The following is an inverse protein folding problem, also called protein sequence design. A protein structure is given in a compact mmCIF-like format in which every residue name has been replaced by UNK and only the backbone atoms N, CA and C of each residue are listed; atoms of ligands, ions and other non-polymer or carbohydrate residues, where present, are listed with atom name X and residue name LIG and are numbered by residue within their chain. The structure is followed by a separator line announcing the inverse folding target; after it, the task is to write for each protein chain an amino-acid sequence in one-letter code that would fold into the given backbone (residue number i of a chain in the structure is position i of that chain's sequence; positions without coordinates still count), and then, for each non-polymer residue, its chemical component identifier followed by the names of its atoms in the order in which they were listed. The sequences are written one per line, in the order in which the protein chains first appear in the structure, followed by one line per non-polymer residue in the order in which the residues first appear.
data_IF_405120931508
#
_entry.id   IF_405120931508
#
_cell.length_a   1.000
_cell.length_b   1.000
_cell.length_c   1.000
_cell.angle_alpha   90.00
_cell.angle_beta   90.00
_cell.angle_gamma   90.00
#
_symmetry.space_group_name_H-M   'P 1'
#
loop_
_entity.id
_entity.type
_entity.pdbx_description
1 polymer ?
#
# COMPACT_ATOMS: atom_id res chain seq x y z
N UNK A 1 -9.36 -94.30 30.43
CA UNK A 1 -8.51 -93.73 30.97
C UNK A 1 -7.64 -92.47 29.46
N UNK A 2 -8.51 -91.33 29.96
CA UNK A 2 -8.48 -90.26 29.12
C UNK A 2 -7.64 -89.14 29.52
N UNK A 3 -6.35 -88.77 28.76
CA UNK A 3 -5.79 -88.06 29.21
C UNK A 3 -6.16 -86.77 28.18
N UNK A 4 -6.89 -85.65 28.74
CA UNK A 4 -7.06 -84.44 28.48
C UNK A 4 -5.44 -83.59 28.28
N UNK A 5 -5.20 -83.41 27.16
CA UNK A 5 -3.80 -81.92 26.73
C UNK A 5 -4.45 -80.58 27.04
N UNK A 6 -3.82 -79.74 27.80
CA UNK A 6 -3.79 -78.27 28.43
C UNK A 6 -3.95 -77.68 26.93
N UNK A 7 -4.49 -76.55 26.87
CA UNK A 7 -4.80 -75.80 25.25
C UNK A 7 -4.43 -74.36 25.40
N UNK A 8 -2.93 -74.57 26.47
CA UNK A 8 -2.67 -72.84 26.55
C UNK A 8 -1.13 -72.31 25.93
N UNK A 9 -0.94 -72.77 24.75
CA UNK A 9 -0.38 -72.71 23.58
C UNK A 9 -0.59 -71.78 22.95
N UNK A 10 -2.12 -71.31 22.62
CA UNK A 10 -2.30 -70.66 21.60
C UNK A 10 -2.96 -69.23 22.21
N UNK A 11 -2.64 -68.94 23.47
CA UNK A 11 -3.29 -67.50 23.73
C UNK A 11 -1.17 -66.43 23.70
N UNK A 12 -0.21 -67.33 23.68
CA UNK A 12 0.45 -66.31 23.10
C UNK A 12 1.01 -65.84 22.00
N UNK A 13 0.67 -66.30 21.28
CA UNK A 13 0.78 -65.74 19.52
C UNK A 13 -0.30 -64.85 19.70
N UNK A 14 -1.21 -64.44 20.61
CA UNK A 14 -1.85 -63.35 20.07
C UNK A 14 -1.64 -62.14 20.13
N UNK A 15 -1.01 -61.71 21.47
CA UNK A 15 -0.59 -61.08 22.19
C UNK A 15 0.72 -60.17 21.68
N UNK A 16 0.95 -60.82 20.50
CA UNK A 16 2.66 -60.00 19.97
C UNK A 16 2.52 -59.78 18.58
N UNK A 17 0.77 -59.52 18.43
CA UNK A 17 0.53 -58.92 16.37
C UNK A 17 -0.33 -58.00 17.33
N UNK A 18 -0.96 -58.05 18.69
CA UNK A 18 -1.44 -56.42 18.56
C UNK A 18 -0.58 -54.80 18.93
N UNK A 19 1.02 -55.58 19.34
CA UNK A 19 1.66 -54.48 19.97
C UNK A 19 2.55 -53.81 18.62
N UNK A 20 2.26 -54.43 17.46
CA UNK A 20 3.18 -53.51 15.87
C UNK A 20 2.51 -53.00 15.43
N UNK A 21 1.20 -52.61 15.80
CA UNK A 21 0.15 -51.58 14.79
C UNK A 21 0.13 -50.34 16.02
N UNK A 22 0.41 -50.18 16.36
CA UNK A 22 0.38 -48.63 17.41
C UNK A 22 1.54 -47.91 17.20
N UNK A 23 2.81 -48.16 16.04
CA UNK A 23 4.09 -47.33 15.99
C UNK A 23 4.14 -46.59 14.71
N UNK A 24 2.93 -46.40 13.94
CA UNK A 24 2.92 -45.77 13.17
C UNK A 24 1.84 -44.10 13.68
N UNK A 25 2.46 -43.69 14.80
CA UNK A 25 2.02 -42.77 14.70
C UNK A 25 2.37 -41.82 13.53
N UNK A 26 1.90 -41.19 12.60
CA UNK A 26 2.02 -40.35 11.72
C UNK A 26 2.76 -38.69 11.87
N UNK A 27 4.10 -39.07 11.71
CA UNK A 27 4.71 -37.20 11.62
C UNK A 27 3.99 -36.58 10.54
N UNK A 28 2.67 -36.04 11.20
CA UNK A 28 2.47 -35.30 10.26
C UNK A 28 3.53 -34.48 10.55
N UNK A 29 4.44 -34.28 9.01
CA UNK A 29 4.81 -32.97 8.67
C UNK A 29 4.25 -32.02 8.23
N UNK A 30 3.78 -31.11 9.51
CA UNK A 30 3.58 -29.61 9.66
C UNK A 30 4.51 -29.25 8.10
N UNK A 31 4.10 -29.49 6.63
CA UNK A 31 4.43 -28.69 5.83
C UNK A 31 4.25 -27.49 6.27
N UNK A 32 5.98 -26.95 6.97
CA UNK A 32 6.17 -25.46 6.91
C UNK A 32 6.28 -25.02 5.62
N UNK A 33 5.07 -24.66 4.42
CA UNK A 33 4.95 -23.77 3.17
C UNK A 33 6.64 -22.78 3.49
N UNK A 34 7.78 -22.86 3.58
CA UNK A 34 8.94 -22.17 3.73
C UNK A 34 8.52 -20.86 2.45
N UNK A 35 7.87 -19.95 2.90
CA UNK A 35 7.46 -18.85 2.13
C UNK A 35 8.47 -18.90 1.22
N UNK A 36 7.77 -17.69 0.03
CA UNK A 36 9.16 -17.21 -0.78
C UNK A 36 10.29 -16.31 -0.01
N UNK A 37 11.97 -17.07 -0.66
CA UNK A 37 12.59 -16.62 0.02
C UNK A 37 13.85 -15.71 -0.78
N UNK A 38 13.51 -15.47 -2.06
CA UNK A 38 14.40 -14.92 -3.70
C UNK A 38 13.10 -14.11 -4.22
N UNK A 39 12.79 -12.62 -3.43
CA UNK A 39 11.75 -11.76 -3.79
C UNK A 39 12.29 -11.09 -4.41
N UNK A 40 11.75 -10.68 -5.90
CA UNK A 40 12.01 -9.05 -6.58
C UNK A 40 10.63 -8.88 -6.42
N UNK A 41 11.03 -7.86 -6.08
CA UNK A 41 9.88 -6.29 -5.63
C UNK A 41 9.88 -4.91 -6.92
N UNK A 42 8.81 -4.97 -7.66
CA UNK A 42 8.93 -4.35 -9.02
C UNK A 42 8.47 -2.98 -8.81
N UNK A 43 8.17 -2.79 -7.49
CA UNK A 43 7.37 -1.08 -6.84
C UNK A 43 7.76 -0.63 -5.60
N UNK A 44 7.90 0.65 -5.58
CA UNK A 44 8.76 1.26 -3.69
C UNK A 44 7.62 0.70 -3.01
N UNK A 45 6.52 0.60 -3.05
CA UNK A 45 4.99 0.03 -2.11
C UNK A 45 4.97 -1.21 -2.03
N UNK A 46 5.61 -2.44 -2.54
CA UNK A 46 6.07 -3.68 -2.66
C UNK A 46 6.80 -4.06 -1.48
N UNK A 47 7.62 -3.39 -2.18
CA UNK A 47 9.45 -3.21 -0.81
C UNK A 47 8.66 -2.85 0.49
N UNK A 48 8.52 -2.14 0.85
CA UNK A 48 7.30 -1.22 1.78
C UNK A 48 6.86 -2.63 2.63
N UNK A 49 5.69 -3.00 1.64
CA UNK A 49 4.85 -3.88 2.09
C UNK A 49 5.75 -5.74 2.87
N UNK A 50 6.94 -6.06 1.93
CA UNK A 50 7.42 -7.02 2.24
C UNK A 50 8.71 -6.86 2.94
N UNK A 51 9.21 -5.68 3.28
CA UNK A 51 9.51 -5.22 4.69
C UNK A 51 9.01 -5.03 6.33
N UNK A 52 8.10 -4.60 6.15
CA UNK A 52 6.45 -4.62 7.18
C UNK A 52 6.14 -5.73 7.45
N UNK A 53 6.20 -7.40 6.52
CA UNK A 53 6.02 -8.07 6.88
C UNK A 53 7.12 -9.33 7.50
N UNK A 54 8.27 -8.38 7.50
CA UNK A 54 9.44 -9.10 7.84
C UNK A 54 10.03 -9.82 6.91
N UNK A 55 10.21 -9.38 5.84
CA UNK A 55 10.67 -10.90 4.64
C UNK A 55 11.87 -9.78 4.16
N UNK A 56 12.22 -8.55 4.22
CA UNK A 56 12.70 -7.36 3.62
C UNK A 56 13.78 -8.34 3.03
N UNK A 57 14.77 -8.68 4.30
CA UNK A 57 16.06 -9.41 3.86
C UNK A 57 16.33 -10.61 2.74
N UNK A 58 14.83 -10.66 1.98
CA UNK A 58 14.61 -11.69 1.09
C UNK A 58 14.43 -10.65 -0.26
N UNK A 59 14.83 -9.80 -0.33
CA UNK A 59 14.66 -9.03 -1.53
C UNK A 59 15.55 -9.22 -2.41
N UNK A 60 15.89 -9.93 -3.65
CA UNK A 60 17.04 -9.50 -4.28
C UNK A 60 16.82 -8.97 -5.47
N UNK A 61 16.15 -7.92 -5.95
CA UNK A 61 16.22 -7.08 -6.72
C UNK A 61 14.82 -5.98 -6.88
N UNK A 62 15.10 -5.41 -7.18
CA UNK A 62 13.80 -3.99 -6.52
C UNK A 62 13.83 -2.84 -7.95
N UNK A 63 13.02 -1.91 -7.94
CA UNK A 63 13.12 -1.31 -9.50
C UNK A 63 13.68 0.41 -8.41
N UNK A 64 14.07 1.45 -9.24
CA UNK A 64 14.27 2.91 -8.76
C UNK A 64 13.26 3.29 -8.15
N UNK A 65 13.35 4.39 -6.93
CA UNK A 65 13.20 4.84 -6.05
C UNK A 65 11.95 3.87 -4.72
N UNK A 66 12.90 2.61 -4.41
CA UNK A 66 12.69 1.80 -3.47
C UNK A 66 13.53 2.02 -2.13
N UNK A 67 13.18 3.54 -1.64
CA UNK A 67 14.16 4.23 -0.82
C UNK A 67 13.85 3.97 0.53
N UNK A 68 12.76 3.07 1.14
CA UNK A 68 12.12 2.75 2.26
C UNK A 68 12.38 1.11 2.50
N UNK A 69 12.12 1.12 3.41
CA UNK A 69 12.94 1.45 4.70
C UNK A 69 14.47 1.63 4.17
N UNK A 70 15.37 2.32 4.97
CA UNK A 70 16.74 2.97 4.84
C UNK A 70 17.39 1.59 4.11
N UNK A 71 17.28 0.63 4.58
CA UNK A 71 18.31 -0.88 3.93
C UNK A 71 17.36 -1.33 2.64
N UNK A 72 16.70 -0.56 2.28
CA UNK A 72 16.23 -0.70 0.33
C UNK A 72 16.90 -0.13 -0.01
N UNK A 73 17.28 0.51 0.15
CA UNK A 73 18.41 1.37 -0.52
C UNK A 73 19.44 0.82 -1.18
N UNK A 74 20.21 -0.42 -0.54
CA UNK A 74 21.29 -1.62 -0.40
C UNK A 74 20.87 -2.60 -1.61
N UNK A 75 19.35 -2.69 -1.89
CA UNK A 75 18.98 -3.78 -2.81
C UNK A 75 19.38 -3.22 -4.29
N UNK A 76 19.58 -4.19 -5.07
CA UNK A 76 20.22 -4.20 -7.16
C UNK A 76 18.79 -3.57 -7.47
N UNK A 77 18.95 -2.71 -8.01
CA UNK A 77 18.15 -2.24 -9.10
C UNK A 77 18.26 -2.89 -10.42
N UNK A 78 16.97 -3.09 -10.87
CA UNK A 78 16.91 -3.85 -12.14
C UNK A 78 15.96 -3.72 -13.13
N UNK A 79 15.36 -1.89 -12.98
CA UNK A 79 14.69 -1.72 -13.63
C UNK A 79 13.68 -0.03 -13.02
N UNK A 80 12.96 0.57 -14.22
CA UNK A 80 12.39 1.42 -13.52
C UNK A 80 10.67 1.55 -14.03
N UNK A 81 10.28 3.21 -14.02
CA UNK A 81 9.91 3.29 -15.16
C UNK A 81 9.77 3.15 -16.61
N UNK A 82 11.06 3.10 -16.90
CA UNK A 82 11.38 2.74 -18.51
C UNK A 82 11.50 1.51 -19.00
N UNK A 83 10.68 0.51 -18.14
CA UNK A 83 11.28 -0.73 -17.92
C UNK A 83 12.11 -1.89 -16.86
N UNK A 84 12.14 -3.04 -17.02
CA UNK A 84 12.56 -3.86 -16.44
C UNK A 84 13.56 -5.21 -17.22
N UNK A 85 15.02 -5.05 -16.91
CA UNK A 85 16.07 -5.89 -17.06
C UNK A 85 15.49 -7.43 -16.64
N UNK A 86 14.58 -8.09 -17.77
CA UNK A 86 14.68 -9.40 -17.89
C UNK A 86 15.68 -10.52 -17.75
N UNK A 87 17.07 -9.93 -18.63
CA UNK A 87 18.42 -10.97 -18.23
C UNK A 87 18.51 -11.28 -16.25
N UNK A 88 18.49 -9.70 -16.26
CA UNK A 88 18.81 -9.15 -14.56
C UNK A 88 17.60 -9.91 -13.67
N UNK A 89 16.62 -10.18 -13.99
CA UNK A 89 15.69 -10.97 -13.31
C UNK A 89 15.82 -12.37 -13.61
N UNK A 90 16.29 -12.89 -14.77
CA UNK A 90 16.29 -14.44 -14.83
C UNK A 90 17.62 -14.89 -13.71
N UNK A 91 18.60 -14.34 -13.95
CA UNK A 91 19.74 -13.73 -13.19
C UNK A 91 19.65 -14.18 -12.04
N UNK A 92 18.78 -13.09 -11.11
CA UNK A 92 18.90 -13.51 -9.64
C UNK A 92 17.68 -14.45 -8.96
N UNK A 93 17.44 -15.49 -10.21
CA UNK A 93 16.68 -16.38 -9.90
C UNK A 93 15.77 -16.60 -8.84
N UNK A 94 14.17 -15.96 -8.91
CA UNK A 94 13.43 -15.34 -8.03
C UNK A 94 12.77 -16.91 -7.93
N UNK A 95 12.10 -16.82 -6.63
CA UNK A 95 10.56 -17.61 -6.16
C UNK A 95 9.81 -16.92 -5.98
N UNK A 96 9.74 -15.68 -5.88
CA UNK A 96 8.33 -14.82 -6.16
C UNK A 96 8.91 -13.59 -6.80
N UNK A 97 8.18 -12.89 -7.83
CA UNK A 97 8.09 -11.85 -8.42
C UNK A 97 6.88 -10.63 -8.04
N UNK A 98 6.89 -9.53 -7.32
CA UNK A 98 5.70 -8.66 -6.91
C UNK A 98 5.58 -7.81 -8.16
N UNK A 99 4.65 -7.74 -9.31
CA UNK A 99 4.77 -6.52 -10.26
C UNK A 99 3.19 -5.95 -9.90
N UNK A 100 3.22 -4.56 -10.49
CA UNK A 100 2.47 -3.59 -10.03
C UNK A 100 1.79 -3.50 -11.40
N UNK A 101 0.25 -3.65 -11.62
CA UNK A 101 -0.63 -3.65 -12.56
C UNK A 101 -0.59 -2.26 -12.44
N UNK A 102 -0.91 -1.46 -13.68
CA UNK A 102 -0.79 -0.40 -13.69
C UNK A 102 0.32 1.06 -13.51
N UNK A 103 1.73 0.44 -12.95
CA UNK A 103 2.83 1.00 -12.68
C UNK A 103 4.11 0.30 -13.33
N UNK A 104 4.06 -0.94 -14.06
CA UNK A 104 4.75 -1.85 -14.34
C UNK A 104 4.20 -1.43 -15.91
N UNK A 105 5.29 -1.42 -16.89
CA UNK A 105 4.78 -2.17 -18.72
C UNK A 105 4.00 -3.40 -18.48
N UNK A 106 2.74 -3.26 -19.08
CA UNK A 106 1.72 -4.44 -19.50
C UNK A 106 2.55 -5.48 -20.19
N UNK A 107 3.98 -5.35 -21.08
CA UNK A 107 4.87 -5.72 -22.13
C UNK A 107 6.04 -6.70 -21.15
N UNK A 108 6.43 -6.21 -20.10
CA UNK A 108 7.18 -6.78 -19.22
C UNK A 108 6.69 -7.72 -18.22
N UNK A 109 5.78 -7.20 -17.65
CA UNK A 109 4.86 -8.14 -17.19
C UNK A 109 4.37 -9.38 -18.01
N UNK A 110 3.91 -9.44 -18.92
CA UNK A 110 4.07 -10.67 -20.21
C UNK A 110 5.25 -11.17 -20.54
N UNK A 111 5.94 -11.06 -20.53
CA UNK A 111 7.17 -11.29 -20.79
C UNK A 111 7.74 -12.35 -19.75
N UNK A 112 7.35 -11.93 -18.70
CA UNK A 112 8.00 -12.71 -17.30
C UNK A 112 7.16 -13.83 -17.16
N UNK A 113 5.97 -13.67 -17.45
CA UNK A 113 4.84 -14.89 -17.22
C UNK A 113 5.21 -15.91 -18.18
N UNK A 114 5.28 -15.42 -19.72
CA UNK A 114 5.59 -16.09 -21.05
C UNK A 114 6.68 -17.00 -20.43
N UNK A 115 7.78 -16.73 -19.93
CA UNK A 115 9.04 -17.02 -19.72
C UNK A 115 8.89 -18.34 -18.47
N UNK A 116 7.70 -18.16 -18.20
CA UNK A 116 7.27 -19.08 -16.44
C UNK A 116 7.77 -18.62 -15.48
N UNK A 117 8.33 -17.35 -15.17
CA UNK A 117 8.62 -16.81 -13.89
C UNK A 117 7.65 -16.51 -12.60
N UNK A 118 7.80 -16.51 -11.50
CA UNK A 118 6.32 -16.80 -10.62
C UNK A 118 6.17 -15.46 -10.41
N UNK A 119 5.07 -14.68 -10.96
CA UNK A 119 4.76 -13.52 -11.15
C UNK A 119 3.54 -13.58 -9.81
N UNK A 120 3.33 -12.86 -9.12
CA UNK A 120 2.21 -12.58 -8.64
C UNK A 120 1.97 -10.77 -8.97
N UNK A 121 0.49 -10.42 -9.15
CA UNK A 121 0.28 -9.66 -9.70
C UNK A 121 -0.58 -8.41 -8.97
N UNK A 122 0.12 -7.24 -8.15
CA UNK A 122 -0.89 -6.38 -7.69
C UNK A 122 -1.40 -5.65 -7.85
N UNK A 123 -2.64 -5.70 -7.33
CA UNK A 123 -4.14 -4.94 -8.68
C UNK A 123 -4.31 -3.81 -7.34
N UNK A 124 -3.67 -2.98 -6.15
CA UNK A 124 -4.08 -2.40 -5.62
C UNK A 124 -4.51 -0.90 -5.65
N UNK A 125 -6.08 -0.58 -5.76
CA UNK A 125 -6.70 0.83 -6.37
C UNK A 125 -7.05 1.84 -5.33
N UNK A 126 -7.32 0.71 -4.16
CA UNK A 126 -8.03 1.81 -2.94
C UNK A 126 -7.50 1.16 -1.64
N UNK A 127 -7.44 2.52 -0.69
CA UNK A 127 -6.77 2.15 0.35
C UNK A 127 -8.05 0.64 1.11
N UNK A 128 -8.47 0.47 1.02
CA UNK A 128 -9.04 -0.38 1.71
C UNK A 128 -8.56 -1.83 0.43
N UNK A 129 -7.84 -2.32 -0.21
CA UNK A 129 -7.14 -3.24 -1.05
C UNK A 129 -5.90 -3.58 -0.55
N UNK A 130 -5.27 -2.59 0.49
CA UNK A 130 -3.86 -2.68 0.89
C UNK A 130 -3.75 -3.42 2.44
N UNK A 131 -4.66 -3.80 3.04
CA UNK A 131 -4.81 -4.79 3.58
C UNK A 131 -4.92 -6.01 3.61
N UNK A 132 -5.86 -6.25 2.02
CA UNK A 132 -5.99 -7.18 1.31
C UNK A 132 -5.05 -7.70 1.06
N UNK A 133 -3.97 -7.06 0.42
CA UNK A 133 -2.70 -7.08 -0.49
C UNK A 133 -1.56 -7.57 0.94
N UNK A 134 -1.50 -6.88 1.90
CA UNK A 134 -0.70 -7.63 3.19
C UNK A 134 -1.25 -9.28 3.35
N UNK A 135 -2.40 -9.92 3.53
CA UNK A 135 -2.78 -10.74 3.60
C UNK A 135 -2.25 -12.08 2.19
N UNK A 136 -2.53 -11.41 1.00
CA UNK A 136 -2.19 -12.18 -0.06
C UNK A 136 -0.54 -12.50 -0.13
N UNK A 137 0.26 -11.53 0.06
CA UNK A 137 1.71 -11.33 0.36
C UNK A 137 2.18 -12.23 1.58
N UNK A 138 1.14 -11.89 2.38
CA UNK A 138 1.66 -12.87 3.90
C UNK A 138 1.61 -14.37 3.82
N UNK A 139 0.75 -14.68 2.81
CA UNK A 139 0.54 -16.12 2.40
C UNK A 139 1.87 -16.70 1.71
N UNK A 140 1.85 -15.87 0.69
CA UNK A 140 3.27 -16.25 -0.11
C UNK A 140 4.41 -16.05 0.52
N UNK A 141 4.89 -15.08 1.37
CA UNK A 141 6.35 -14.90 2.25
C UNK A 141 6.06 -16.21 3.66
N UNK A 142 4.94 -16.73 4.03
CA UNK A 142 5.05 -18.05 5.22
C UNK A 142 4.58 -17.08 6.40
N UNK A 143 4.19 -16.05 5.99
CA UNK A 143 3.74 -14.70 6.86
C UNK A 143 2.64 -14.34 7.36
N UNK A 144 1.61 -15.28 7.85
CA UNK A 144 0.49 -15.35 7.67
C UNK A 144 -0.11 -14.55 9.24
N UNK A 145 0.57 -14.91 10.34
CA UNK A 145 -0.14 -14.11 11.25
C UNK A 145 0.62 -12.93 11.55
N UNK A 146 1.54 -12.44 11.08
CA UNK A 146 2.53 -11.07 11.09
C UNK A 146 1.67 -9.99 9.62
N UNK A 147 1.01 -10.78 8.84
CA UNK A 147 0.36 -10.19 7.95
C UNK A 147 -1.28 -9.81 8.69
N UNK A 148 -2.00 -10.67 9.09
CA UNK A 148 -3.14 -10.52 9.71
C UNK A 148 -2.82 -9.62 10.56
N UNK A 149 -2.04 -9.50 11.85
CA UNK A 149 -1.81 -8.25 12.51
C UNK A 149 -1.91 -7.18 11.82
N UNK A 150 -1.01 -6.93 10.64
CA UNK A 150 -0.87 -5.50 9.84
C UNK A 150 -2.12 -5.44 9.33
N UNK A 151 -2.78 -6.23 8.64
CA UNK A 151 -3.61 -5.77 7.92
C UNK A 151 -5.32 -5.36 9.63
N UNK A 152 -5.34 -5.78 10.26
CA UNK A 152 -6.06 -5.46 11.33
C UNK A 152 -5.26 -3.91 12.06
N UNK A 153 -4.50 -3.49 12.15
CA UNK A 153 -3.89 -2.14 12.33
C UNK A 153 -4.14 -1.41 11.61
N UNK A 154 -3.92 -2.13 10.45
CA UNK A 154 -4.09 -0.95 9.19
C UNK A 154 -5.57 -0.52 9.44
N UNK A 155 -6.35 -1.80 9.26
CA UNK A 155 -7.92 -1.55 9.49
C UNK A 155 -8.82 -0.26 10.20
N UNK A 156 -8.03 -0.53 11.41
CA UNK A 156 -9.05 -0.13 12.67
C UNK A 156 -8.29 1.31 12.77
N UNK A 157 -6.75 2.00 12.22
CA UNK A 157 -6.33 3.11 12.04
C UNK A 157 -7.10 3.79 10.70
N UNK A 158 -7.22 3.02 9.79
CA UNK A 158 -7.59 3.58 8.69
C UNK A 158 -9.46 4.42 9.04
N UNK A 159 -10.21 3.08 10.22
CA UNK A 159 -11.94 3.40 10.47
C UNK A 159 -11.79 4.56 11.79
N UNK A 160 -10.70 4.47 12.29
CA UNK A 160 -10.72 5.71 12.98
C UNK A 160 -10.50 7.18 12.23
N UNK A 161 -9.30 7.45 11.49
CA UNK A 161 -9.32 8.38 10.36
C UNK A 161 -10.76 8.92 10.11
N UNK A 162 -11.18 7.96 9.45
CA UNK A 162 -12.25 8.40 8.56
C UNK A 162 -13.68 8.54 9.71
N UNK A 163 -13.51 8.11 10.58
CA UNK A 163 -14.67 8.82 11.71
C UNK A 163 -14.55 9.56 12.63
N UNK A 164 -13.30 9.80 12.72
CA UNK A 164 -12.49 11.48 13.57
C UNK A 164 -13.06 12.73 12.47
N UNK A 165 -13.06 12.42 11.45
CA UNK A 165 -13.70 13.61 10.47
C UNK A 165 -14.93 13.37 10.02
N UNK A 166 -15.82 12.40 10.02
CA UNK A 166 -17.06 11.77 9.72
C UNK A 166 -18.14 13.42 9.81
N UNK A 167 -18.28 14.24 10.97
CA UNK A 167 -18.68 14.76 11.21
C UNK A 167 -18.40 16.39 11.35
N UNK A 168 -16.97 16.35 10.90
CA UNK A 168 -16.40 17.68 10.47
C UNK A 168 -16.81 18.20 9.48
N UNK A 169 -17.01 19.65 9.51
CA UNK A 169 -17.51 20.79 8.60
C UNK A 169 -16.35 20.34 6.71
N UNK A 170 -16.87 20.26 6.14
CA UNK A 170 -16.64 19.93 4.81
C UNK A 170 -15.81 21.18 4.24
N UNK A 171 -14.13 20.65 3.78
CA UNK A 171 -13.25 21.93 3.56
C UNK A 171 -12.55 21.41 2.27
N UNK A 172 -13.24 22.59 0.91
CA UNK A 172 -12.90 22.51 -0.69
C UNK A 172 -11.41 21.91 -0.87
N UNK A 173 -10.70 21.24 -1.51
CA UNK A 173 -9.71 20.86 -1.76
C UNK A 173 -9.20 20.69 -2.97
N UNK A 174 -8.21 21.75 -3.50
CA UNK A 174 -7.12 21.21 -4.32
C UNK A 174 -6.17 20.51 -4.49
N UNK A 175 -6.43 19.43 -5.22
CA UNK A 175 -4.62 18.56 -5.07
C UNK A 175 -3.91 18.78 -6.17
N UNK A 176 -2.89 19.39 -6.26
CA UNK A 176 -1.62 19.70 -7.30
C UNK A 176 -0.89 18.75 -8.03
N UNK A 177 -0.97 17.55 -8.24
CA UNK A 177 -0.28 16.44 -8.90
C UNK A 177 0.96 17.07 -9.59
N UNK A 178 0.56 18.33 -10.33
CA UNK A 178 2.42 18.89 -11.12
C UNK A 178 1.76 20.29 -11.38
N UNK A 179 2.69 20.60 -11.42
CA UNK A 179 2.83 22.49 -11.74
C UNK A 179 3.10 22.42 -13.67
N UNK A 180 3.55 21.73 -14.17
CA UNK A 180 3.89 22.06 -15.80
C UNK A 180 3.50 20.33 -16.44
N UNK A 181 2.90 20.12 -17.13
CA UNK A 181 1.58 20.74 -17.59
C UNK A 181 0.69 20.69 -15.86
N UNK A 182 0.00 22.01 -15.39
CA UNK A 182 -1.03 22.02 -14.10
C UNK A 182 -2.43 20.72 -14.20
N UNK A 183 -2.10 19.97 -13.82
CA UNK A 183 -2.67 18.63 -12.95
C UNK A 183 -3.50 18.37 -12.05
N UNK A 184 -4.64 17.78 -12.17
CA UNK A 184 -5.46 17.87 -10.77
C UNK A 184 -5.01 16.23 -10.43
N UNK A 185 -6.10 16.08 -9.31
CA UNK A 185 -6.43 14.63 -9.00
C UNK A 185 -7.86 14.26 -9.00
N UNK A 186 -8.32 13.37 -9.61
CA UNK A 186 -10.03 13.33 -9.91
C UNK A 186 -10.52 12.35 -8.89
N UNK A 187 -11.84 11.77 -8.56
CA UNK A 187 -12.33 11.14 -7.99
C UNK A 187 -11.93 9.39 -7.69
N UNK A 188 -11.56 9.24 -9.50
CA UNK A 188 -10.92 7.83 -9.60
C UNK A 188 -9.59 7.57 -9.09
N UNK A 189 -9.05 8.38 -8.36
CA UNK A 189 -7.80 8.38 -7.64
C UNK A 189 -7.60 7.91 -6.04
N UNK A 190 -6.82 7.38 -5.25
CA UNK A 190 -6.88 6.81 -4.13
C UNK A 190 -6.30 7.64 -3.23
N UNK A 191 -6.15 9.14 -3.99
CA UNK A 191 -5.30 10.34 -2.87
C UNK A 191 -7.00 10.85 -2.69
N UNK A 192 -8.17 10.54 -3.61
CA UNK A 192 -9.45 11.44 -3.58
C UNK A 192 -10.14 10.68 -1.79
N UNK A 193 -9.40 9.15 -1.90
CA UNK A 193 -9.84 9.11 -0.73
C UNK A 193 -9.26 9.44 0.69
N UNK A 194 -7.94 9.97 0.57
CA UNK A 194 -7.33 10.24 1.49
C UNK A 194 -8.02 12.00 1.79
N UNK A 195 -8.58 12.42 0.89
CA UNK A 195 -9.40 13.88 0.95
C UNK A 195 -10.62 13.89 1.62
N UNK A 196 -11.37 12.91 0.93
CA UNK A 196 -12.85 12.34 1.38
C UNK A 196 -12.48 12.20 2.98
N UNK A 197 -11.50 10.84 3.20
CA UNK A 197 -11.86 10.06 4.26
C UNK A 197 -11.34 11.25 5.57
N UNK A 198 -10.68 12.38 5.36
CA UNK A 198 -10.49 13.40 6.14
C UNK A 198 -11.79 14.60 6.06
N UNK A 199 -12.56 14.42 5.85
CA UNK A 199 -13.80 15.00 5.47
C UNK A 199 -13.90 16.91 4.41
N UNK A 200 -12.89 16.39 3.57
CA UNK A 200 -12.67 17.28 2.64
C UNK A 200 -13.31 16.55 1.13
N UNK A 201 -13.42 18.04 0.46
CA UNK A 201 -14.27 17.95 -1.07
C UNK A 201 -12.77 18.22 -2.03
N UNK A 202 -12.58 17.16 -2.62
CA UNK A 202 -12.02 17.33 -3.92
C UNK A 202 -12.68 18.36 -5.25
N UNK A 203 -12.36 19.61 -5.03
CA UNK A 203 -13.00 20.51 -6.28
C UNK A 203 -12.85 20.04 -7.37
N UNK A 204 -12.34 18.89 -7.75
CA UNK A 204 -12.41 18.08 -9.50
C UNK A 204 -12.75 17.05 -9.36
N UNK A 205 -13.79 15.97 -8.25
CA UNK A 205 -13.95 15.52 -7.89
C UNK A 205 -14.93 15.01 -9.28
N UNK A 206 -15.37 15.73 -10.08
CA UNK A 206 -16.42 15.20 -11.43
C UNK A 206 -15.55 14.88 -12.37
N UNK A 207 -14.51 15.12 -12.35
CA UNK A 207 -13.45 15.38 -13.84
C UNK A 207 -13.88 13.95 -14.48
N UNK A 208 -13.64 13.30 -15.78
CA UNK A 208 -14.19 12.41 -16.37
C UNK A 208 -12.32 11.46 -16.43
N UNK A 209 -11.18 11.96 -16.16
CA UNK A 209 -9.72 11.59 -15.74
C UNK A 209 -9.42 11.40 -14.70
N UNK A 210 -8.43 10.69 -14.09
CA UNK A 210 -8.50 10.59 -12.86
C UNK A 210 -7.18 11.31 -12.46
N UNK A 211 -6.33 11.98 -13.90
CA UNK A 211 -5.33 12.80 -13.64
C UNK A 211 -5.92 14.13 -14.27
N UNK A 212 -7.00 14.86 -14.67
CA UNK A 212 -6.84 15.37 -15.63
C UNK A 212 -5.88 16.99 -15.74
N UNK A 213 -5.50 17.48 -16.78
CA UNK A 213 -5.04 18.72 -16.89
C UNK A 213 -6.01 19.80 -16.64
N UNK A 214 -5.73 21.00 -15.99
CA UNK A 214 -6.52 21.81 -15.38
C UNK A 214 -6.12 23.47 -15.77
N UNK A 215 -6.79 24.26 -15.86
CA UNK A 215 -6.37 25.94 -15.92
C UNK A 215 -5.93 26.61 -14.54
N UNK A 216 -5.46 27.39 -14.54
CA UNK A 216 -5.57 28.32 -13.38
C UNK A 216 -6.63 28.61 -13.33
N UNK A 217 -7.81 29.28 -14.12
CA UNK A 217 -8.97 30.07 -14.29
C UNK A 217 -9.61 29.15 -14.30
N UNK A 218 -9.65 27.51 -14.00
CA UNK A 218 -10.67 26.78 -13.46
C UNK A 218 -10.64 26.67 -11.55
N UNK A 219 -9.50 26.61 -11.68
CA UNK A 219 -8.79 26.52 -9.95
C UNK A 219 -9.16 27.78 -9.23
N UNK A 220 -9.31 29.08 -9.95
CA UNK A 220 -9.57 30.31 -9.70
C UNK A 220 -11.20 29.99 -9.37
N UNK A 221 -12.13 29.64 -10.44
CA UNK A 221 -13.68 29.16 -10.34
C UNK A 221 -13.93 28.49 -9.45
N UNK A 222 -13.04 27.44 -8.78
CA UNK A 222 -13.39 26.08 -8.20
C UNK A 222 -13.34 26.75 -6.26
N UNK A 223 -12.46 28.10 -6.39
CA UNK A 223 -12.28 28.04 -5.20
C UNK A 223 -11.73 27.99 -3.81
N UNK A 224 -10.35 26.62 -3.60
CA UNK A 224 -10.41 25.75 -2.84
C UNK A 224 -9.78 26.63 -1.77
N UNK A 225 -10.62 25.50 -0.92
CA UNK A 225 -9.64 26.31 0.64
C UNK A 225 -8.65 26.03 1.19
N UNK A 226 -8.35 24.78 0.39
CA UNK A 226 -6.89 24.08 0.57
C UNK A 226 -6.09 23.84 -0.69
N UNK A 227 -5.05 24.13 -0.73
CA UNK A 227 -4.11 23.68 -1.84
C UNK A 227 -2.92 22.47 -1.06
N UNK A 228 -3.16 21.34 -1.38
CA UNK A 228 -2.46 20.15 -1.35
C UNK A 228 -1.56 19.80 -2.22
N UNK A 229 -0.02 19.97 -2.37
CA UNK A 229 0.70 19.62 -3.02
C UNK A 229 2.04 18.72 -2.94
N UNK A 230 2.21 17.57 -3.57
CA UNK A 230 3.33 16.84 -3.36
C UNK A 230 4.52 16.70 -3.01
N UNK A 231 5.07 16.80 -2.69
CA UNK A 231 6.63 16.80 -2.56
C UNK A 231 7.55 15.44 -2.30
N UNK A 232 7.83 15.42 -3.68
CA UNK A 232 9.22 14.24 -4.20
C UNK A 232 10.66 14.68 -3.70
N UNK A 233 10.74 13.20 -3.14
CA UNK A 233 12.37 12.84 -2.70
C UNK A 233 12.95 14.46 -1.79
N UNK A 234 12.02 14.73 -0.73
CA UNK A 234 12.57 15.56 -0.10
C UNK A 234 12.82 17.22 -0.87
N UNK A 235 12.58 17.13 -2.36
CA UNK A 235 12.33 18.78 -3.15
C UNK A 235 11.35 19.56 -3.00
N UNK A 236 11.39 20.28 -2.23
CA UNK A 236 10.17 21.16 -2.02
C UNK A 236 9.74 21.77 -3.02
N UNK A 237 9.02 21.52 -3.99
CA UNK A 237 8.66 22.22 -5.63
C UNK A 237 8.10 23.85 -5.53
N UNK A 238 8.71 24.85 -5.68
CA UNK A 238 8.77 26.02 -6.15
C UNK A 238 7.62 26.49 -6.14
N UNK A 239 6.70 25.32 -6.24
CA UNK A 239 5.10 25.41 -6.86
C UNK A 239 4.16 26.26 -6.07
N UNK A 240 4.39 26.69 -4.96
CA UNK A 240 3.60 27.18 -3.91
C UNK A 240 4.14 28.96 -4.27
N UNK A 241 4.78 29.20 -4.77
CA UNK A 241 4.68 31.01 -5.21
C UNK A 241 4.14 30.92 -6.02
N UNK A 242 3.67 29.66 -7.23
CA UNK A 242 2.87 29.96 -8.23
C UNK A 242 1.53 30.82 -7.95
N UNK A 243 1.31 30.49 -6.60
CA UNK A 243 -0.01 30.66 -6.65
C UNK A 243 -0.03 31.99 -5.97
N UNK A 244 0.75 32.44 -5.64
CA UNK A 244 0.77 34.00 -5.41
C UNK A 244 0.35 35.04 -5.52
N UNK A 245 0.52 35.46 -7.17
CA UNK A 245 -0.45 36.13 -8.06
C UNK A 245 -1.59 35.98 -7.74
N UNK A 246 -2.62 34.83 -7.16
CA UNK A 246 -3.70 34.65 -7.39
C UNK A 246 -4.56 34.71 -5.72
N UNK A 247 -4.58 36.16 -5.28
CA UNK A 247 -4.78 36.35 -3.66
C UNK A 247 -7.08 35.82 -3.67
N UNK A 248 -7.63 36.10 -4.53
CA UNK A 248 -8.76 35.34 -4.94
C UNK A 248 -9.12 34.03 -4.65
N UNK A 249 -7.84 33.00 -4.50
CA UNK A 249 -8.22 31.87 -4.45
C UNK A 249 -7.96 31.87 -2.81
N UNK A 250 -8.89 31.46 -1.99
CA UNK A 250 -9.48 31.22 -0.30
C UNK A 250 -8.31 30.35 0.14
N UNK A 251 -7.15 29.46 -0.76
CA UNK A 251 -6.44 28.64 0.13
C UNK A 251 -5.22 30.15 -0.29
N UNK A 252 -4.98 30.93 -1.37
CA UNK A 252 -4.13 31.70 -1.44
C UNK A 252 -4.04 32.71 -0.18
N UNK A 253 -5.36 33.09 -0.09
CA UNK A 253 -5.54 34.33 0.82
C UNK A 253 -5.30 33.76 2.35
N UNK A 254 -5.62 32.42 2.80
CA UNK A 254 -5.33 32.28 4.08
C UNK A 254 -4.62 31.19 4.28
N UNK A 255 -3.60 31.89 3.65
CA UNK A 255 -1.98 30.79 3.72
C UNK A 255 -2.10 29.43 3.76
N UNK A 256 -3.05 28.82 3.34
CA UNK A 256 -3.68 27.44 3.52
C UNK A 256 -3.12 26.45 2.27
N UNK A 257 -1.79 26.65 1.81
CA UNK A 257 -0.84 25.96 0.48
C UNK A 257 0.03 24.54 1.66
N UNK A 258 -0.40 23.55 1.22
CA UNK A 258 0.60 23.44 1.95
C UNK A 258 1.29 21.67 1.51
N UNK A 259 2.57 21.42 1.68
CA UNK A 259 3.42 20.56 0.97
C UNK A 259 2.92 19.19 1.82
N UNK A 260 2.85 17.98 0.99
CA UNK A 260 2.51 16.70 1.89
C UNK A 260 3.87 15.82 1.40
N UNK A 261 4.42 14.82 1.88
CA UNK A 261 5.03 14.11 1.39
C UNK A 261 4.90 13.00 0.24
N UNK A 262 5.06 13.23 -0.81
CA UNK A 262 4.59 12.55 -2.26
C UNK A 262 4.98 11.12 -2.25
N UNK A 263 5.90 10.68 -1.41
CA UNK A 263 6.70 9.54 -1.42
C UNK A 263 6.06 8.39 -0.15
N UNK A 264 5.09 9.17 0.58
CA UNK A 264 3.97 8.11 1.56
C UNK A 264 2.41 8.63 0.58
N UNK A 265 2.18 8.98 0.75
CA UNK A 265 1.29 9.32 0.08
C UNK A 265 0.34 8.75 -1.52
N UNK A 266 1.73 8.61 -2.33
CA UNK A 266 1.30 8.10 -4.01
C UNK A 266 1.89 6.59 -3.39
N UNK A 267 2.14 5.97 -2.80
CA UNK A 267 2.74 4.73 -2.36
C UNK A 267 1.43 3.67 -1.66
N UNK A 268 0.75 2.41 -2.62
CA UNK A 268 0.15 1.47 -1.30
C UNK A 268 0.83 0.90 0.14
N UNK A 269 1.19 1.34 0.58
CA UNK A 269 2.09 0.77 1.58
C UNK A 269 1.20 1.04 2.84
N UNK A 270 1.58 0.52 3.96
CA UNK A 270 0.81 0.53 5.39
C UNK A 270 1.21 2.33 5.82
N UNK A 271 2.24 2.96 5.06
CA UNK A 271 2.48 4.25 5.57
C UNK A 271 1.63 5.06 5.18
N UNK A 272 0.89 4.63 4.22
CA UNK A 272 -0.11 5.92 3.55
C UNK A 272 -1.27 6.31 4.66
N UNK A 273 -1.89 6.04 5.36
CA UNK A 273 -2.16 6.11 6.70
C UNK A 273 -1.48 7.25 7.34
N UNK A 274 -0.50 7.76 7.47
CA UNK A 274 0.46 8.29 8.05
C UNK A 274 0.26 10.00 7.24
N UNK A 275 0.54 9.87 5.50
CA UNK A 275 0.01 10.32 4.91
C UNK A 275 -1.37 10.78 4.94
N UNK A 276 -2.17 10.31 5.20
CA UNK A 276 -3.85 10.75 5.38
C UNK A 276 -3.82 10.90 7.32
N UNK A 277 -3.19 10.99 8.03
CA UNK A 277 -3.19 11.82 9.08
C UNK A 277 -2.57 12.97 8.91
N UNK A 278 -1.77 13.41 8.36
CA UNK A 278 -1.20 14.97 7.61
C UNK A 278 -1.90 15.83 6.92
N UNK A 279 -2.85 14.71 5.96
CA UNK A 279 -4.32 15.33 5.16
C UNK A 279 -5.37 15.60 6.00
N UNK A 280 -5.79 15.04 7.42
CA UNK A 280 -6.79 15.43 8.26
C UNK A 280 -6.50 17.10 9.00
N UNK A 281 -4.51 16.49 9.25
CA UNK A 281 -3.93 17.84 10.18
C UNK A 281 -4.04 19.03 9.48
N UNK A 282 -4.16 18.86 7.94
CA UNK A 282 -4.43 20.18 7.11
C UNK A 282 -6.00 20.27 7.75
N UNK A 283 -6.41 20.01 6.95
CA UNK A 283 -7.82 19.94 7.08
C UNK A 283 -8.60 20.99 8.09
N UNK A 284 -8.05 20.33 9.49
CA UNK A 284 -8.52 20.32 10.98
C UNK A 284 -7.86 21.76 10.68
N UNK A 285 -6.86 22.04 10.74
CA UNK A 285 -6.55 23.94 10.66
C UNK A 285 -6.94 24.37 9.41
N UNK A 286 -7.48 24.09 8.48
CA UNK A 286 -8.47 25.40 7.70
C UNK A 286 -9.56 25.57 8.17
N UNK A 287 -10.51 24.47 9.08
CA UNK A 287 -11.58 24.86 9.71
C UNK A 287 -11.53 25.42 10.75
N UNK A 288 -10.44 25.47 11.52
CA UNK A 288 -10.18 26.38 12.36
C UNK A 288 -10.18 27.79 11.79
N UNK A 289 -9.30 28.37 10.97
CA UNK A 289 -9.55 29.57 10.18
C UNK A 289 -10.39 30.06 10.01
N UNK A 290 -11.55 29.26 9.73
CA UNK A 290 -12.81 29.55 8.79
C UNK A 290 -14.16 29.58 9.99
N UNK A 291 -13.70 29.15 11.23
CA UNK A 291 -14.86 29.14 12.46
C UNK A 291 -14.38 30.45 13.01
N UNK A 292 -12.96 31.12 13.10
CA UNK A 292 -12.80 32.58 13.77
C UNK A 292 -12.88 32.82 12.45
N UNK A 293 -13.05 33.53 11.55
CA UNK A 293 -13.25 34.31 10.50
C UNK A 293 -15.01 34.82 10.54
N UNK A 294 -15.82 33.54 10.57
CA UNK A 294 -17.17 34.04 10.64
C UNK A 294 -17.76 34.66 11.63
N UNK A 295 -16.90 34.36 12.81
CA UNK A 295 -17.28 34.92 14.66
C UNK A 295 -17.05 36.32 14.48
N UNK A 296 -15.64 36.55 13.62
CA UNK A 296 -15.07 38.09 13.72
C UNK A 296 -16.42 39.06 13.22
N UNK A 297 -17.18 38.60 12.14
CA UNK A 297 -18.13 39.12 11.00
C UNK A 297 -19.34 39.29 11.64
N UNK A 298 -19.57 38.91 12.62
CA UNK A 298 -21.26 38.36 13.29
C UNK A 298 -21.04 39.47 14.73
N UNK A 299 -19.91 40.02 14.88
CA UNK A 299 -19.66 41.14 16.34
C UNK A 299 -19.15 42.40 15.92
#
# INVERSE_FOLDING_TARGET
MWTLKPSWLNLVKASTLMLALLSVSGISQAQSESGAQRIIALAPHAVELVYMLGAGDRIVGTTEYADFPEAAKNIPRIGGYSGIQIERVLELKPDLIIAWKGGNKDQDIEQMQALGLPVYLSITKKLDDIPKEMLSLGNKLGLVEKAQKAALAFNQTLAKLRSDSQHKSKVSVFYQLWSEPLRAMAAGSWINELITGCGGVNVFDDASLDYPQVSIETVLLAKPQVILIPSQHGNKIEAGDKWAPWPEIPAVKNKQIHFINGDIVHRFSGRILQGMQAVCDVLDEARAIHTVKNRSQHD
#
